data_IF_234807805574
#
_entry.id   IF_234807805574
#
_cell.length_a   1.000
_cell.length_b   1.000
_cell.length_c   1.000
_cell.angle_alpha   90.00
_cell.angle_beta   90.00
_cell.angle_gamma   90.00
#
_symmetry.space_group_name_H-M   'P 1'
#
loop_
_entity.id
_entity.type
_entity.pdbx_description
1 polymer ?
#
# COMPACT_ATOMS: atom_id res chain seq x y z
N UNK A 1 -9.53 8.97 24.94
CA UNK A 1 -10.39 8.32 23.18
C UNK A 1 -10.49 9.10 22.31
N UNK A 2 -10.53 9.04 21.17
CA UNK A 2 -10.12 10.17 20.33
C UNK A 2 -11.29 9.75 18.62
N UNK A 3 -11.51 9.99 17.89
CA UNK A 3 -12.08 10.06 16.62
C UNK A 3 -11.17 9.68 15.92
N UNK A 4 -10.35 9.23 15.13
CA UNK A 4 -9.70 9.49 13.86
C UNK A 4 -10.28 8.78 12.70
N UNK A 5 -9.77 10.00 11.69
CA UNK A 5 -9.83 9.47 10.15
C UNK A 5 -9.13 9.13 9.62
N UNK A 6 -8.58 8.08 9.21
CA UNK A 6 -7.91 7.38 8.61
C UNK A 6 -7.77 7.89 6.73
N UNK A 7 -6.67 8.12 6.00
CA UNK A 7 -6.49 8.63 4.48
C UNK A 7 -5.41 7.97 4.17
N UNK A 8 -5.84 7.14 3.24
CA UNK A 8 -4.59 6.25 2.34
C UNK A 8 -5.17 6.11 0.42
N UNK A 9 -4.94 5.06 0.55
CA UNK A 9 -5.27 4.12 -0.95
C UNK A 9 -5.86 3.08 -0.52
N UNK A 10 -7.02 2.98 -0.03
CA UNK A 10 -7.17 1.84 1.38
C UNK A 10 -8.73 1.27 0.30
N UNK A 11 -8.79 0.33 0.47
CA UNK A 11 -10.25 -0.62 -0.43
C UNK A 11 -10.37 -0.09 -1.99
N UNK A 12 -9.61 0.36 -2.53
CA UNK A 12 -8.93 0.58 -3.96
C UNK A 12 -8.35 -1.04 -4.27
N UNK A 13 -8.13 -1.95 -4.07
CA UNK A 13 -7.42 -3.20 -4.70
C UNK A 13 -6.52 -3.44 -4.61
N UNK A 14 -5.65 -2.99 -3.83
CA UNK A 14 -4.15 -2.38 -3.85
C UNK A 14 -3.66 -3.01 -2.41
N UNK A 15 -3.39 -4.53 -2.20
CA UNK A 15 -3.56 -5.74 -1.00
C UNK A 15 -2.39 -5.14 0.50
N UNK A 16 -1.43 -4.00 -0.67
CA UNK A 16 -0.48 -3.99 0.28
C UNK A 16 -0.97 -2.35 0.77
N UNK A 17 -1.57 -1.41 0.46
CA UNK A 17 -2.39 -0.39 0.65
C UNK A 17 -3.43 -0.87 2.52
N UNK A 18 -4.05 -1.64 2.03
CA UNK A 18 -4.70 -2.60 2.74
C UNK A 18 -3.92 -2.92 4.10
N UNK A 19 -2.87 -3.80 3.28
CA UNK A 19 -1.88 -3.91 4.28
C UNK A 19 -1.66 -2.80 6.23
N UNK A 20 -1.41 -2.04 5.36
CA UNK A 20 -0.67 -0.65 6.16
C UNK A 20 -1.77 -0.66 6.53
N UNK A 21 -3.05 -0.25 6.48
CA UNK A 21 -4.73 -0.37 7.21
C UNK A 21 -4.63 -1.30 8.24
N UNK A 22 -4.27 -2.29 8.20
CA UNK A 22 -4.97 -4.02 8.29
C UNK A 22 -3.98 -3.51 9.98
N UNK A 23 -2.44 -3.30 9.71
CA UNK A 23 -1.38 -2.85 10.71
C UNK A 23 -1.62 -2.05 11.52
N UNK A 24 -1.76 -1.33 11.23
CA UNK A 24 -2.55 0.29 12.08
C UNK A 24 -3.64 0.05 13.18
N UNK A 25 -4.74 -0.71 12.34
CA UNK A 25 -5.83 -0.95 13.17
C UNK A 25 -5.02 -1.73 14.13
N UNK A 26 -4.14 -3.09 13.80
CA UNK A 26 -4.14 -3.94 15.30
C UNK A 26 -3.12 -3.34 15.99
N UNK A 27 -2.15 -2.21 15.78
CA UNK A 27 -1.48 -1.41 16.07
C UNK A 27 -2.40 -0.96 17.64
N UNK A 28 -2.98 -0.62 17.09
CA UNK A 28 -4.48 0.77 18.03
C UNK A 28 -5.35 -0.30 18.90
N UNK A 29 -5.40 -1.31 18.69
CA UNK A 29 -6.36 -1.96 18.80
C UNK A 29 -6.52 -2.35 20.41
N UNK A 30 -7.46 -1.98 21.01
CA UNK A 30 -8.17 -2.38 22.31
C UNK A 30 -7.67 -0.34 23.24
N UNK A 31 -7.14 0.53 22.49
CA UNK A 31 -7.16 1.53 23.05
C UNK A 31 -7.89 2.65 22.71
N UNK A 32 -9.02 2.01 22.58
CA UNK A 32 -10.48 3.17 23.16
C UNK A 32 -10.71 3.96 21.79
N UNK A 33 -10.13 3.97 21.22
CA UNK A 33 -10.31 5.25 19.47
C UNK A 33 -11.51 4.64 18.94
N UNK A 34 -12.03 5.66 18.50
CA UNK A 34 -13.01 5.36 17.07
C UNK A 34 -12.47 5.42 15.92
N UNK A 35 -12.83 4.60 14.92
CA UNK A 35 -12.05 4.81 13.77
C UNK A 35 -12.86 4.94 12.55
N UNK A 36 -12.73 5.43 11.61
CA UNK A 36 -13.18 5.57 10.17
C UNK A 36 -12.08 5.87 9.36
N UNK A 37 -13.05 5.21 8.06
CA UNK A 37 -11.24 5.50 6.80
C UNK A 37 -11.82 5.71 5.43
N UNK A 38 -11.20 6.91 4.93
CA UNK A 38 -11.33 7.48 3.83
C UNK A 38 -11.29 6.26 2.75
N UNK A 39 -11.85 5.55 2.00
CA UNK A 39 -11.65 4.00 0.96
C UNK A 39 -12.34 4.25 -0.08
N UNK A 40 -11.92 3.43 -1.02
CA UNK A 40 -12.80 3.47 -2.60
C UNK A 40 -13.84 2.26 -2.50
N UNK A 41 -13.87 1.43 -1.53
CA UNK A 41 -15.00 0.80 -1.30
C UNK A 41 -15.74 0.43 0.53
N UNK A 42 -16.15 1.50 0.80
CA UNK A 42 -16.79 0.82 1.99
C UNK A 42 -17.65 -0.04 2.77
N UNK A 43 -17.99 -0.86 1.73
CA UNK A 43 -18.91 -2.50 2.07
C UNK A 43 -17.39 -3.09 2.54
N UNK A 44 -16.76 -2.92 1.08
CA UNK A 44 -15.42 -4.06 1.12
C UNK A 44 -14.34 -3.71 2.34
N UNK A 45 -14.42 -2.29 2.89
CA UNK A 45 -13.78 -2.20 3.81
C UNK A 45 -14.38 -2.52 5.57
N UNK A 46 -15.71 -2.53 5.35
CA UNK A 46 -15.86 -2.80 6.86
C UNK A 46 -16.48 -4.17 6.76
N UNK A 47 -16.92 -5.09 5.70
CA UNK A 47 -16.85 -6.12 5.55
C UNK A 47 -15.57 -7.36 6.10
N UNK A 48 -14.43 -6.87 5.62
CA UNK A 48 -12.68 -7.44 5.50
C UNK A 48 -11.71 -6.70 7.09
N UNK A 49 -12.34 -5.47 7.50
CA UNK A 49 -11.22 -4.94 8.32
C UNK A 49 -12.21 -4.29 9.61
N UNK A 50 -13.55 -4.38 9.36
CA UNK A 50 -14.59 -4.00 10.77
C UNK A 50 -14.54 -2.52 10.81
N UNK A 51 -14.22 -1.77 9.81
CA UNK A 51 -14.26 -0.65 10.22
C UNK A 51 -14.68 0.54 9.09
N UNK A 52 -15.70 1.78 9.70
CA UNK A 52 -16.83 2.07 8.74
C UNK A 52 -15.23 2.89 7.70
N UNK A 53 -16.01 2.76 6.66
CA UNK A 53 -15.86 3.42 5.37
C UNK A 53 -16.74 4.52 4.90
N UNK A 54 -16.15 5.62 4.56
CA UNK A 54 -16.19 6.52 3.91
C UNK A 54 -15.42 6.96 2.69
N UNK A 55 -16.66 7.27 1.50
CA UNK A 55 -16.17 7.33 0.20
C UNK A 55 -15.44 8.18 -0.37
N UNK A 56 -13.93 7.70 -0.53
CA UNK A 56 -12.59 8.78 -0.61
C UNK A 56 -12.85 10.13 -1.19
N UNK A 57 -13.80 9.89 -2.69
CA UNK A 57 -13.97 11.03 -3.63
C UNK A 57 -15.62 12.00 -3.14
N UNK A 58 -16.18 11.46 -2.24
CA UNK A 58 -17.23 12.54 -2.03
C UNK A 58 -17.22 13.21 -0.72
N UNK A 59 -16.81 14.53 -1.51
CA UNK A 59 -15.92 15.58 -0.67
C UNK A 59 -16.84 15.90 0.43
N UNK A 60 -18.41 15.69 0.35
CA UNK A 60 -19.47 16.22 1.53
C UNK A 60 -19.06 15.11 2.31
N UNK A 61 -19.27 13.83 1.93
CA UNK A 61 -19.15 13.03 3.05
C UNK A 61 -17.95 13.08 3.94
N UNK A 62 -16.97 13.77 3.15
CA UNK A 62 -14.99 13.68 3.74
C UNK A 62 -15.52 14.80 4.92
N UNK A 63 -16.18 15.77 4.33
CA UNK A 63 -16.25 16.88 5.21
C UNK A 63 -16.98 17.04 6.18
N UNK A 64 -17.97 16.09 6.67
CA UNK A 64 -18.81 15.69 7.52
C UNK A 64 -18.65 14.41 8.66
N UNK A 65 -17.29 13.95 7.89
CA UNK A 65 -16.59 12.65 8.65
C UNK A 65 -15.22 13.80 9.05
N UNK A 66 -14.94 14.58 8.80
CA UNK A 66 -13.93 15.12 9.36
C UNK A 66 -14.13 16.45 10.37
N UNK A 67 -15.55 16.92 10.31
CA UNK A 67 -15.97 17.75 11.23
C UNK A 67 -15.94 16.68 13.02
N UNK A 68 -16.62 15.52 12.85
CA UNK A 68 -16.66 14.10 13.98
C UNK A 68 -15.52 14.12 14.52
N UNK A 69 -14.29 14.28 13.64
CA UNK A 69 -12.56 13.57 13.88
C UNK A 69 -12.11 14.61 14.46
N UNK A 70 -10.96 14.17 15.39
CA UNK A 70 -10.21 14.62 16.44
C UNK A 70 -8.89 15.19 15.60
N UNK A 71 -8.38 14.19 14.68
CA UNK A 71 -7.49 13.73 13.88
C UNK A 71 -7.29 12.93 12.54
N UNK A 72 -7.06 13.89 11.63
CA UNK A 72 -6.65 13.40 10.26
C UNK A 72 -5.78 12.26 10.48
N UNK A 73 -5.46 11.13 10.24
CA UNK A 73 -4.33 10.56 10.40
C UNK A 73 -3.83 9.36 8.56
N UNK A 74 -2.62 9.73 8.32
CA UNK A 74 -1.94 8.69 7.11
C UNK A 74 -1.49 7.76 7.75
N UNK A 75 -1.72 6.53 8.00
CA UNK A 75 -1.11 5.39 8.78
C UNK A 75 0.36 5.06 8.25
N UNK A 76 0.32 5.80 6.48
CA UNK A 76 1.67 4.78 5.75
C UNK A 76 1.19 5.18 4.36
N UNK A 77 2.32 4.12 3.92
CA UNK A 77 2.20 4.04 1.87
C UNK A 77 2.82 5.41 1.44
N UNK A 78 3.53 4.90 0.13
CA UNK A 78 3.46 5.84 -0.56
C UNK A 78 2.78 7.00 -1.62
N UNK A 79 2.26 7.64 -0.90
CA UNK A 79 1.19 8.37 -1.83
C UNK A 79 1.06 9.92 -2.16
N UNK A 80 2.33 10.45 -1.41
CA UNK A 80 3.05 11.59 -1.78
C UNK A 80 4.02 11.08 -2.56
N UNK A 81 3.30 11.26 -3.96
CA UNK A 81 4.47 11.06 -4.90
C UNK A 81 3.42 10.86 -6.29
N UNK A 82 4.45 11.20 -7.55
CA UNK A 82 3.80 12.08 -8.80
C UNK A 82 4.05 11.14 -9.92
N UNK A 83 4.48 9.92 -9.81
CA UNK A 83 4.74 8.82 -11.06
C UNK A 83 3.73 8.70 -11.38
N UNK A 84 2.80 8.02 -10.71
CA UNK A 84 1.44 7.36 -11.01
C UNK A 84 0.85 8.18 -11.25
N UNK A 85 -0.08 9.55 -10.87
CA UNK A 85 -0.30 10.78 -10.87
C UNK A 85 -0.21 12.00 -9.56
N UNK A 86 0.08 13.14 -10.47
CA UNK A 86 0.04 14.33 -9.57
C UNK A 86 -1.32 14.47 -9.39
N UNK A 87 -2.51 14.10 -9.64
CA UNK A 87 -3.80 14.50 -8.94
C UNK A 87 -3.56 13.79 -7.53
N UNK A 88 -3.08 12.57 -7.54
CA UNK A 88 -2.79 12.07 -6.06
C UNK A 88 -2.20 12.72 -5.27
N UNK A 89 -1.24 13.56 -5.60
CA UNK A 89 -0.46 14.65 -4.45
C UNK A 89 -1.54 15.61 -4.04
N UNK A 90 -2.15 15.90 -5.17
CA UNK A 90 -3.18 17.36 -5.16
C UNK A 90 -4.20 17.12 -3.92
N UNK A 91 -5.15 15.37 -4.38
CA UNK A 91 -6.37 15.05 -3.23
C UNK A 91 -5.66 15.07 -1.74
N UNK A 92 -4.60 14.51 -2.00
CA UNK A 92 -3.69 14.16 -0.41
C UNK A 92 -3.61 15.78 0.36
N UNK A 93 -3.18 16.54 -0.68
CA UNK A 93 -2.76 18.03 -0.20
C UNK A 93 -4.35 18.37 0.02
N UNK A 94 -5.25 18.62 -0.30
CA UNK A 94 -6.80 18.70 -0.09
C UNK A 94 -7.13 18.13 0.81
N UNK A 95 -7.20 17.22 1.28
CA UNK A 95 -7.32 16.39 2.60
C UNK A 95 -6.70 17.10 3.62
N UNK A 96 -5.28 17.35 3.88
CA UNK A 96 -4.48 18.33 4.74
C UNK A 96 -5.37 19.54 5.31
N UNK A 97 -5.57 20.18 3.90
CA UNK A 97 -6.01 21.59 4.04
C UNK A 97 -7.40 21.47 4.82
N UNK A 98 -7.89 20.61 4.46
CA UNK A 98 -9.96 20.67 4.74
C UNK A 98 -9.65 20.59 6.29
N UNK A 99 -8.78 19.54 6.63
CA UNK A 99 -8.83 18.49 8.39
C UNK A 99 -7.91 20.46 9.16
N UNK A 100 -6.76 21.19 8.39
CA UNK A 100 -6.49 22.23 9.37
C UNK A 100 -7.47 23.06 9.08
N UNK A 101 -7.89 23.36 8.46
CA UNK A 101 -9.15 24.57 7.87
C UNK A 101 -10.55 24.29 9.55
N UNK A 102 -10.32 22.77 9.76
CA UNK A 102 -11.36 22.60 11.07
C UNK A 102 -10.66 22.84 12.01
N UNK A 103 -9.68 23.15 12.21
CA UNK A 103 -8.79 22.82 13.48
C UNK A 103 -8.27 21.63 13.83
N UNK A 104 -8.55 20.56 13.11
CA UNK A 104 -8.45 19.20 13.05
C UNK A 104 -6.68 19.05 13.04
N UNK A 105 -6.09 18.49 14.15
CA UNK A 105 -4.66 17.50 14.22
C UNK A 105 -4.61 17.03 13.32
N UNK A 106 -3.66 16.74 11.90
CA UNK A 106 -2.74 16.16 10.93
C UNK A 106 -1.64 14.82 11.50
N UNK A 107 -1.72 14.17 11.36
CA UNK A 107 -0.93 12.42 11.74
C UNK A 107 -0.49 12.17 10.67
N UNK A 108 1.03 12.30 10.06
CA UNK A 108 1.30 11.40 8.83
C UNK A 108 2.41 10.38 9.50
N UNK A 109 2.20 9.16 9.60
CA UNK A 109 2.95 7.96 10.00
C UNK A 109 3.69 7.11 8.90
N UNK A 110 4.91 6.65 9.10
CA UNK A 110 5.47 5.52 8.01
C UNK A 110 5.13 5.79 6.91
N UNK A 111 5.50 7.19 6.84
CA UNK A 111 5.11 7.50 4.86
C UNK A 111 6.46 7.37 4.50
N UNK A 112 5.92 7.05 3.36
CA UNK A 112 6.68 6.72 2.00
C UNK A 112 6.59 8.20 0.90
N UNK A 113 7.57 8.76 0.31
CA UNK A 113 7.82 10.07 0.64
C UNK A 113 8.17 10.04 -0.87
N UNK A 114 7.84 10.46 -2.48
CA UNK A 114 8.46 10.42 -3.31
C UNK A 114 8.32 8.92 -4.64
N UNK A 115 9.49 9.05 -5.78
CA UNK A 115 9.75 10.16 -6.11
C UNK A 115 8.42 11.00 -6.61
N UNK A 116 9.02 12.64 -6.60
CA UNK A 116 8.11 13.67 -6.65
C UNK A 116 9.26 14.29 -7.65
N UNK A 117 8.77 14.32 -9.02
CA UNK A 117 9.55 14.52 -10.24
C UNK A 117 8.56 16.28 -10.42
N UNK A 118 7.81 16.41 -10.32
CA UNK A 118 6.94 17.91 -10.67
C UNK A 118 7.03 18.72 -10.24
N UNK A 119 7.41 19.88 -9.99
CA UNK A 119 7.64 21.30 -9.26
C UNK A 119 6.01 21.61 -8.43
N UNK A 120 5.27 21.17 -9.06
CA UNK A 120 3.64 21.23 -8.62
C UNK A 120 3.58 20.07 -7.64
N UNK A 121 4.36 18.81 -7.93
CA UNK A 121 4.02 17.58 -6.69
C UNK A 121 4.52 17.78 -5.88
N UNK A 122 5.79 18.54 -5.85
CA UNK A 122 6.83 18.78 -4.75
C UNK A 122 6.77 19.64 -4.29
N UNK A 123 5.93 20.92 -4.22
CA UNK A 123 4.95 22.44 -3.77
C UNK A 123 4.22 21.58 -2.67
N UNK A 124 3.06 20.90 -3.39
CA UNK A 124 1.97 20.48 -2.65
C UNK A 124 2.11 19.55 -1.87
N UNK A 125 3.18 18.47 -1.76
CA UNK A 125 3.74 17.95 -0.76
C UNK A 125 4.56 18.97 0.28
N UNK A 126 5.57 19.91 0.21
CA UNK A 126 6.02 20.45 1.07
C UNK A 126 4.95 21.19 2.05
N UNK A 127 3.63 21.29 1.61
CA UNK A 127 3.04 22.75 2.20
C UNK A 127 1.75 21.24 2.74
N UNK A 128 1.42 20.25 2.51
CA UNK A 128 1.29 18.76 3.20
C UNK A 128 1.63 18.49 4.38
N UNK A 129 2.66 18.38 4.20
CA UNK A 129 3.82 18.21 5.23
C UNK A 129 4.25 19.37 6.23
N UNK A 130 4.25 19.99 5.56
CA UNK A 130 4.61 21.97 7.05
C UNK A 130 2.76 21.98 7.83
N UNK A 131 1.80 21.33 7.06
CA UNK A 131 0.70 21.96 7.57
C UNK A 131 0.72 20.74 8.87
N UNK A 132 1.33 19.38 9.13
CA UNK A 132 1.24 18.35 10.09
C UNK A 132 1.44 18.35 10.92
N UNK A 133 0.82 18.07 12.01
CA UNK A 133 1.02 17.92 13.71
C UNK A 133 2.08 17.35 13.88
N UNK A 134 2.11 16.16 12.98
CA UNK A 134 3.65 14.84 13.33
C UNK A 134 3.28 14.37 12.22
N UNK A 135 4.66 13.86 11.92
CA UNK A 135 5.61 13.44 10.40
C UNK A 135 6.85 12.48 10.70
N UNK A 136 6.00 11.45 10.72
CA UNK A 136 6.93 9.96 10.07
C UNK A 136 7.19 9.48 9.30
N UNK A 137 8.60 9.23 9.19
CA UNK A 137 8.82 8.92 7.23
C UNK A 137 9.25 7.23 7.67
N UNK A 138 8.73 6.22 6.74
CA UNK A 138 9.31 4.94 7.07
C UNK A 138 10.63 4.58 6.41
N UNK A 139 11.45 5.16 6.12
CA UNK A 139 12.79 5.04 5.22
C UNK A 139 13.79 6.47 5.02
N UNK A 140 15.19 6.54 4.72
CA UNK A 140 15.47 7.65 4.73
C UNK A 140 15.77 8.39 4.10
N UNK A 141 15.05 7.71 2.95
CA UNK A 141 15.43 8.27 1.30
C UNK A 141 13.95 9.28 1.71
N UNK A 142 12.87 8.72 1.90
CA UNK A 142 11.78 9.82 2.31
C UNK A 142 12.01 11.24 3.20
N UNK A 143 12.69 10.61 4.12
CA UNK A 143 13.09 11.69 4.75
C UNK A 143 14.50 13.25 3.75
N UNK A 144 14.68 12.59 3.16
CA UNK A 144 16.24 13.29 2.09
C UNK A 144 14.96 13.81 1.24
N UNK A 145 14.36 13.45 0.56
CA UNK A 145 13.42 13.68 0.05
C UNK A 145 12.07 15.27 0.35
N UNK A 146 12.06 14.70 1.46
CA UNK A 146 11.12 16.17 2.36
C UNK A 146 11.91 17.46 2.70
N UNK A 147 13.44 17.02 3.24
CA UNK A 147 14.06 18.04 3.28
C UNK A 147 14.39 18.81 1.59
N UNK A 148 14.70 18.03 0.98
CA UNK A 148 14.33 18.69 -0.52
C UNK A 148 13.77 19.50 -1.42
N UNK A 149 12.32 18.85 -0.81
CA UNK A 149 10.95 19.80 -1.46
C UNK A 149 10.57 20.86 -0.14
N UNK A 150 11.41 21.24 0.72
CA UNK A 150 11.70 22.53 1.69
C UNK A 150 10.88 21.74 2.74
N UNK A 151 10.33 20.91 3.33
CA UNK A 151 9.59 20.41 4.54
C UNK A 151 10.80 20.84 6.06
N UNK A 152 9.87 22.07 7.06
CA UNK A 152 10.63 22.52 7.43
C UNK A 152 10.73 21.75 8.90
N UNK A 153 10.32 20.48 9.47
CA UNK A 153 10.43 20.16 10.18
C UNK A 153 11.52 19.07 10.45
N UNK A 154 11.76 18.02 11.09
CA UNK A 154 12.57 17.11 11.35
C UNK A 154 11.62 15.79 11.71
N UNK A 155 11.55 14.89 10.60
CA UNK A 155 10.37 13.99 10.48
C UNK A 155 11.04 12.61 11.05
N UNK A 156 10.95 11.96 12.01
CA UNK A 156 10.89 10.68 12.72
C UNK A 156 11.14 9.47 11.62
N UNK A 157 12.27 8.64 12.09
CA UNK A 157 12.24 7.53 11.21
C UNK A 157 11.31 6.55 12.40
N UNK A 158 10.87 5.49 11.23
CA UNK A 158 10.05 4.59 12.28
C UNK A 158 10.12 3.46 10.80
N UNK A 159 8.93 2.37 11.41
CA UNK A 159 8.48 1.17 10.39
C UNK A 159 7.55 1.88 9.66
N UNK A 160 7.32 1.14 8.56
CA UNK A 160 5.62 0.90 8.29
C UNK A 160 4.81 0.17 8.88
N UNK A 161 3.60 0.75 8.58
CA UNK A 161 2.43 0.01 9.72
C UNK A 161 2.53 -1.30 8.71
N UNK A 162 2.21 -1.98 8.18
CA UNK A 162 2.35 -3.41 7.52
C UNK A 162 2.95 -4.08 8.72
N UNK A 163 4.37 -3.62 9.27
CA UNK A 163 5.10 -4.49 10.41
C UNK A 163 4.06 -5.24 11.82
N UNK A 164 3.04 -4.30 11.58
CA UNK A 164 2.44 -4.59 12.93
C UNK A 164 0.60 -5.75 12.94
N UNK A 165 1.03 -5.95 11.08
CA UNK A 165 0.44 -7.63 11.06
C UNK A 165 0.82 -8.48 11.93
N UNK A 166 -0.37 -9.36 12.38
CA UNK A 166 -0.34 -10.64 12.95
C UNK A 166 0.73 -11.47 12.68
N UNK A 167 1.24 -12.12 13.27
CA UNK A 167 1.86 -13.30 12.37
C UNK A 167 1.23 -14.26 12.07
N UNK A 168 1.45 -14.66 10.60
CA UNK A 168 0.33 -15.27 9.71
C UNK A 168 0.56 -16.84 10.47
N UNK A 169 -0.95 -17.78 10.92
CA UNK A 169 -0.67 -18.47 11.26
C UNK A 169 -0.68 -19.84 9.83
N UNK A 170 0.28 -20.97 10.22
CA UNK A 170 0.58 -21.23 9.02
C UNK A 170 -0.32 -22.45 8.68
N UNK A 171 -1.07 -22.88 7.91
CA UNK A 171 -2.36 -23.18 7.60
C UNK A 171 -1.51 -24.62 6.56
N UNK A 172 -1.63 -25.84 7.18
CA UNK A 172 -1.30 -27.16 6.62
C UNK A 172 -1.97 -27.52 5.18
N UNK A 173 -3.29 -27.00 4.92
CA UNK A 173 -4.22 -27.24 4.16
C UNK A 173 -3.88 -26.59 2.30
N UNK A 174 -3.22 -25.63 2.89
CA UNK A 174 -2.78 -25.02 1.59
C UNK A 174 -1.93 -25.46 0.90
N UNK A 175 -2.25 -25.43 -0.41
CA UNK A 175 -1.50 -26.74 -1.31
C UNK A 175 -0.22 -26.08 -1.53
N UNK A 176 0.77 -27.04 -1.30
CA UNK A 176 2.05 -26.19 -2.30
C UNK A 176 2.02 -26.28 -3.47
N UNK A 177 2.50 -25.26 -4.20
CA UNK A 177 2.84 -25.14 -5.47
C UNK A 177 3.76 -26.09 -6.16
N UNK A 178 3.83 -26.71 -7.42
CA UNK A 178 4.75 -27.41 -7.56
C UNK A 178 4.87 -28.89 -7.19
N UNK A 179 6.10 -29.50 -8.34
CA UNK A 179 6.39 -31.13 -7.84
C UNK A 179 7.36 -31.58 -6.25
N UNK A 180 6.89 -32.55 -5.47
CA UNK A 180 7.45 -32.93 -4.74
C UNK A 180 9.07 -32.59 -4.88
N UNK A 181 9.59 -31.72 -3.78
CA UNK A 181 10.81 -31.71 -3.71
C UNK A 181 11.43 -30.50 -4.51
N UNK A 182 10.52 -29.94 -4.96
CA UNK A 182 10.62 -28.30 -5.45
C UNK A 182 10.82 -27.51 -4.87
N UNK A 183 11.78 -26.35 -4.55
CA UNK A 183 11.31 -25.02 -3.86
C UNK A 183 10.71 -24.23 -4.11
N UNK A 184 9.43 -23.46 -4.14
CA UNK A 184 8.68 -22.68 -4.09
C UNK A 184 8.99 -20.95 -4.43
N UNK A 185 8.70 -20.23 -4.95
CA UNK A 185 9.29 -18.53 -5.19
C UNK A 185 8.35 -18.00 -5.36
N UNK A 186 7.62 -17.27 -4.42
CA UNK A 186 6.46 -16.13 -4.42
C UNK A 186 7.20 -15.04 -5.63
N UNK A 187 6.88 -14.73 -6.70
CA UNK A 187 6.69 -13.64 -7.40
C UNK A 187 5.90 -12.40 -7.59
N UNK A 188 5.99 -11.25 -6.73
CA UNK A 188 5.15 -9.98 -6.98
C UNK A 188 5.51 -9.19 -8.00
N UNK A 189 5.56 -8.69 -9.08
CA UNK A 189 5.55 -7.80 -9.88
C UNK A 189 4.88 -6.82 -10.03
N UNK A 190 5.06 -5.55 -10.13
CA UNK A 190 4.61 -4.19 -10.83
C UNK A 190 4.83 -3.77 -12.02
N UNK A 191 3.84 -3.23 -12.82
CA UNK A 191 4.36 -2.64 -14.21
C UNK A 191 5.00 -1.14 -13.67
N UNK A 192 6.56 -1.06 -13.96
CA UNK A 192 7.06 0.36 -13.88
C UNK A 192 7.49 1.21 -15.10
N UNK A 193 7.80 2.32 -14.97
CA UNK A 193 8.08 3.16 -16.01
C UNK A 193 7.30 3.58 -17.49
N UNK A 194 7.85 4.20 -18.33
CA UNK A 194 6.68 4.54 -19.69
C UNK A 194 6.84 3.65 -20.18
N UNK A 195 7.46 2.75 -20.37
CA UNK A 195 7.06 1.55 -21.07
C UNK A 195 6.09 0.66 -20.92
N UNK A 196 5.29 0.79 -20.15
CA UNK A 196 4.18 -0.03 -19.00
C UNK A 196 4.60 -1.34 -19.05
N UNK A 197 5.35 -1.76 -18.41
CA UNK A 197 6.41 -2.53 -17.78
C UNK A 197 6.88 -3.68 -19.02
N UNK A 198 7.35 -3.12 -19.84
CA UNK A 198 7.67 -4.34 -20.91
C UNK A 198 8.98 -4.57 -20.41
N UNK A 199 9.82 -3.32 -20.18
CA UNK A 199 11.23 -4.34 -19.55
C UNK A 199 11.33 -5.25 -18.41
N UNK A 200 10.03 -4.93 -17.42
CA UNK A 200 9.96 -5.82 -16.04
C UNK A 200 9.11 -7.40 -16.76
N UNK A 201 8.23 -6.86 -17.99
CA UNK A 201 7.50 -8.77 -18.29
C UNK A 201 9.03 -9.40 -18.66
N UNK A 202 10.32 -8.57 -19.84
CA UNK A 202 10.94 -9.20 -20.29
C UNK A 202 11.95 -9.79 -19.23
N UNK A 203 12.13 -9.03 -18.41
CA UNK A 203 12.89 -9.40 -17.19
C UNK A 203 12.75 -10.59 -15.96
N UNK A 204 11.83 -10.45 -15.81
CA UNK A 204 10.83 -11.29 -14.86
C UNK A 204 10.35 -12.62 -15.74
N UNK A 205 10.08 -13.08 -17.03
CA UNK A 205 10.31 -14.30 -18.14
C UNK A 205 11.39 -14.72 -18.23
N UNK A 206 12.21 -13.85 -18.02
CA UNK A 206 13.73 -14.68 -18.50
C UNK A 206 14.18 -15.04 -16.75
N UNK A 207 13.83 -14.42 -15.70
CA UNK A 207 13.99 -15.32 -14.34
C UNK A 207 13.05 -16.46 -13.87
N UNK A 208 12.24 -16.19 -14.28
CA UNK A 208 11.31 -17.35 -14.24
C UNK A 208 11.56 -18.20 -14.75
N UNK A 209 12.18 -18.51 -16.41
CA UNK A 209 13.28 -19.65 -17.11
C UNK A 209 14.26 -20.06 -16.38
N UNK A 210 15.09 -19.19 -15.48
CA UNK A 210 16.23 -19.79 -14.75
C UNK A 210 15.80 -20.23 -13.48
N UNK A 211 14.49 -20.08 -13.31
CA UNK A 211 13.99 -20.45 -11.72
C UNK A 211 13.98 -21.75 -11.81
N UNK A 212 12.92 -21.96 -13.23
CA UNK A 212 12.84 -23.49 -13.50
C UNK A 212 13.86 -24.43 -13.90
N UNK A 213 14.91 -24.15 -14.06
CA UNK A 213 15.90 -24.51 -15.16
C UNK A 213 16.68 -25.12 -13.65
N UNK A 214 16.71 -24.52 -12.77
CA UNK A 214 17.37 -24.59 -11.67
C UNK A 214 16.65 -25.10 -10.21
N UNK A 215 15.20 -25.57 -10.64
CA UNK A 215 14.67 -26.82 -9.46
C UNK A 215 13.70 -26.01 -8.61
N UNK A 216 13.37 -24.51 -8.99
CA UNK A 216 12.55 -23.54 -8.14
C UNK A 216 11.29 -24.10 -8.95
N UNK A 217 10.21 -23.67 -8.08
CA UNK A 217 8.95 -23.07 -8.76
C UNK A 217 8.68 -22.18 -8.68
N UNK A 218 8.34 -20.96 -9.76
CA UNK A 218 8.23 -20.22 -9.61
C UNK A 218 6.43 -19.78 -9.57
N UNK A 219 6.08 -18.57 -8.69
CA UNK A 219 4.57 -18.49 -8.44
C UNK A 219 4.24 -17.58 -8.94
N UNK A 220 3.04 -16.07 -9.00
CA UNK A 220 3.14 -14.76 -9.69
C UNK A 220 2.53 -14.98 -8.52
N UNK A 221 2.20 -13.72 -7.94
CA UNK A 221 1.39 -13.30 -7.07
C UNK A 221 0.29 -11.94 -7.39
N UNK A 222 -0.75 -11.85 -7.23
CA UNK A 222 -1.28 -10.47 -7.88
C UNK A 222 -1.91 -9.77 -6.25
N UNK A 223 -1.01 -8.56 -6.50
CA UNK A 223 -1.41 -7.89 -5.03
C UNK A 223 -2.34 -6.57 -5.41
N UNK A 224 -2.41 -5.65 -7.12
CA UNK A 224 -3.66 -5.43 -7.01
C UNK A 224 -3.77 -5.85 -8.59
N UNK A 225 -5.35 -5.73 -8.39
CA UNK A 225 -5.98 -6.26 -9.78
C UNK A 225 -5.72 -5.67 -10.63
N UNK A 226 -6.13 -4.09 -10.37
CA UNK A 226 -5.97 -3.61 -11.49
C UNK A 226 -4.77 -3.28 -12.31
N UNK A 227 -3.60 -2.81 -11.52
CA UNK A 227 -2.23 -3.12 -11.79
C UNK A 227 -1.68 -4.00 -12.60
N UNK A 228 -1.70 -5.34 -11.32
CA UNK A 228 -0.85 -6.58 -11.83
C UNK A 228 -1.19 -7.05 -13.11
N UNK A 229 -2.41 -7.42 -13.25
CA UNK A 229 -2.97 -8.40 -13.75
C UNK A 229 -2.62 -8.41 -15.27
N UNK A 230 -2.00 -7.02 -15.89
CA UNK A 230 -1.61 -7.33 -17.54
C UNK A 230 -0.04 -7.79 -17.56
N UNK A 231 0.81 -7.49 -16.69
CA UNK A 231 1.75 -7.72 -16.52
C UNK A 231 2.57 -9.62 -16.05
N UNK A 232 1.46 -9.87 -14.87
CA UNK A 232 1.48 -11.26 -14.80
C UNK A 232 1.21 -12.22 -15.72
N UNK A 233 -0.11 -11.66 -16.27
CA UNK A 233 -0.59 -12.64 -17.41
C UNK A 233 0.73 -12.71 -18.79
N UNK A 234 0.85 -11.66 -19.12
CA UNK A 234 2.21 -11.35 -20.46
C UNK A 234 3.12 -12.19 -19.54
N UNK A 235 3.58 -12.35 -18.90
CA UNK A 235 5.07 -13.23 -18.05
C UNK A 235 4.66 -14.79 -18.23
N UNK A 236 3.62 -14.83 -17.49
CA UNK A 236 2.94 -16.49 -17.81
C UNK A 236 2.95 -16.32 -19.29
N UNK A 237 2.27 -16.06 -19.96
CA UNK A 237 2.48 -16.32 -21.67
C UNK A 237 3.87 -16.87 -22.29
N UNK A 238 5.14 -15.89 -21.99
CA UNK A 238 6.27 -15.90 -22.24
C UNK A 238 6.57 -17.16 -21.58
N UNK A 239 6.14 -17.73 -20.62
CA UNK A 239 6.82 -18.84 -20.38
C UNK A 239 5.66 -20.25 -20.40
N UNK A 240 4.70 -20.05 -21.82
CA UNK A 240 4.17 -21.16 -22.67
C UNK A 240 2.92 -21.41 -21.30
N UNK A 241 2.34 -20.49 -20.57
CA UNK A 241 1.03 -20.82 -19.53
C UNK A 241 1.68 -21.35 -18.30
N UNK A 242 2.82 -22.21 -17.95
CA UNK A 242 2.66 -23.10 -16.60
C UNK A 242 3.88 -22.66 -15.64
N UNK A 243 3.62 -21.28 -15.53
CA UNK A 243 3.87 -20.22 -14.31
C UNK A 243 2.88 -21.02 -13.56
N UNK A 244 2.52 -21.37 -12.48
CA UNK A 244 1.49 -20.53 -11.18
C UNK A 244 0.60 -19.64 -11.05
N UNK A 245 -0.40 -18.59 -10.57
CA UNK A 245 -0.63 -17.74 -10.47
C UNK A 245 -1.94 -17.69 -9.05
N UNK A 246 -1.01 -16.95 -8.25
CA UNK A 246 -1.84 -16.74 -7.22
C UNK A 246 -2.96 -15.51 -7.52
N UNK A 247 -4.41 -15.16 -7.39
CA UNK A 247 -5.28 -14.35 -7.97
C UNK A 247 -6.60 -13.96 -6.89
N UNK A 248 -6.97 -12.90 -7.17
CA UNK A 248 -7.97 -13.14 -6.84
C UNK A 248 -7.77 -13.00 -5.07
N UNK A 249 -7.10 -12.79 -3.68
CA UNK A 249 -7.07 -12.29 -2.67
C UNK A 249 -7.79 -11.45 -2.35
N UNK A 250 -8.24 -11.35 -0.91
CA UNK A 250 -9.81 -10.73 -0.89
C UNK A 250 -8.73 -9.91 0.29
N UNK A 251 -7.73 -10.11 1.26
CA UNK A 251 -7.45 -9.51 2.17
C UNK A 251 -5.85 -9.85 2.28
N UNK A 252 -4.62 -8.39 2.87
CA UNK A 252 -3.16 -9.17 3.32
C UNK A 252 -3.20 -10.28 3.87
N UNK A 253 -4.20 -10.38 4.80
CA UNK A 253 -3.68 -11.82 5.38
C UNK A 253 -3.97 -13.29 4.34
N UNK A 254 -4.92 -12.92 3.25
CA UNK A 254 -4.65 -14.36 2.69
C UNK A 254 -3.48 -14.21 1.98
N UNK A 255 -3.16 -13.13 1.61
CA UNK A 255 -1.65 -13.10 1.16
C UNK A 255 -0.02 -13.58 1.73
N UNK A 256 -0.49 -13.23 3.35
CA UNK A 256 0.72 -14.21 4.41
C UNK A 256 0.17 -15.92 4.12
N UNK A 257 -0.93 -15.82 4.37
CA UNK A 257 -0.97 -16.81 4.65
C UNK A 257 -0.34 -18.03 3.33
N UNK A 258 -0.42 -17.39 2.10
CA UNK A 258 -0.11 -18.06 0.71
C UNK A 258 1.98 -17.60 0.93
N UNK A 259 1.86 -16.30 1.24
CA UNK A 259 3.48 -16.86 1.35
C UNK A 259 4.04 -17.46 2.33
N UNK A 260 3.45 -18.12 3.45
CA UNK A 260 3.80 -19.08 4.09
C UNK A 260 3.99 -20.51 3.65
N UNK A 261 3.81 -20.29 2.86
CA UNK A 261 4.06 -21.76 1.63
C UNK A 261 5.12 -22.00 0.71
N UNK A 262 5.57 -20.53 0.64
CA UNK A 262 7.30 -19.99 -0.01
C UNK A 262 8.03 -20.69 0.97
N UNK A 263 9.33 -20.77 -0.29
CA UNK A 263 11.05 -20.72 0.50
C UNK A 263 11.06 -19.25 0.43
N UNK A 264 10.72 -18.92 -0.57
CA UNK A 264 11.37 -17.17 -0.66
C UNK A 264 10.48 -16.67 -1.23
N UNK A 265 10.23 -15.32 -1.47
CA UNK A 265 9.81 -14.09 -2.09
C UNK A 265 10.38 -12.87 -2.91
N UNK A 266 9.99 -12.65 -4.15
CA UNK A 266 10.94 -11.87 -4.91
C UNK A 266 9.78 -10.79 -4.93
N UNK A 267 10.12 -9.42 -4.49
CA UNK A 267 8.91 -7.94 -4.61
C UNK A 267 9.81 -6.58 -4.99
#
# INVERSE_FOLDING_TARGET
MANLLLAGYFGCGNLGDDAILLGFLNGIAGKGHEIQTLCGSPDRVMNAYGVRGIPRLDFNEVGRALDDTDALVFPGGSIFQDITSMRSVAYYYKLVAMAKKRGKKVVMLGQGVGPLNGMIGRTLSAKAFNLADAVVVRDPGSSDTLRKIGYKGMPRLAADAAFLLPAPQVEEDLPRFGVAGMKTVGISVRPFGKDKGKAVIETFAELTRILFSNGWMPVLIEMDSAMDKSVISAIGKANGGKVPEIKNLQSPIDVQKRMTRMDAVIA
#
